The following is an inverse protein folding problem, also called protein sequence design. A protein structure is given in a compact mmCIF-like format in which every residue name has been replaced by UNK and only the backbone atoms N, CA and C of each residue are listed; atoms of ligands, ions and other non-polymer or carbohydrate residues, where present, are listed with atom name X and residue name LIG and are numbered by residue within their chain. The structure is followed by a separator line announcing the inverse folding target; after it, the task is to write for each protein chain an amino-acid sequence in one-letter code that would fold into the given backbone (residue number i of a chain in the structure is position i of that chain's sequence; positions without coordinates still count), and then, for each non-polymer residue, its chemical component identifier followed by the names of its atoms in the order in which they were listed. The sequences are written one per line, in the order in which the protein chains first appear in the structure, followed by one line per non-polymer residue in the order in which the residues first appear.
data_IF_179766384013
#
_entry.id   IF_179766384013
#
_cell.length_a   1.000
_cell.length_b   1.000
_cell.length_c   1.000
_cell.angle_alpha   90.00
_cell.angle_beta   90.00
_cell.angle_gamma   90.00
#
_symmetry.space_group_name_H-M   'P 1'
#
loop_
_entity.id
_entity.type
_entity.pdbx_description
1 polymer ?
#
# COMPACT_ATOMS: atom_id res chain seq x y z
N UNK A 1 18.69 -3.23 2.41
CA UNK A 1 18.33 -2.02 3.55
C UNK A 1 16.99 -2.30 3.30
N UNK A 2 16.66 -2.72 5.12
CA UNK A 2 14.99 -2.48 5.39
C UNK A 2 14.17 -1.16 4.78
N UNK A 3 13.00 -1.04 5.00
CA UNK A 3 12.54 0.42 4.55
C UNK A 3 12.22 1.57 5.93
N UNK A 4 13.16 0.41 6.92
CA UNK A 4 12.70 1.20 8.52
C UNK A 4 13.79 1.66 9.41
N UNK A 5 15.66 1.85 8.62
CA UNK A 5 16.90 1.87 9.36
C UNK A 5 16.90 3.33 8.83
N UNK A 6 16.46 4.40 9.99
CA UNK A 6 16.37 6.09 9.84
C UNK A 6 17.03 6.06 10.51
N UNK A 7 17.88 7.04 11.08
CA UNK A 7 18.74 7.31 12.16
C UNK A 7 19.08 9.30 12.22
N UNK A 8 18.77 9.35 13.66
CA UNK A 8 19.90 10.62 13.97
C UNK A 8 21.11 10.19 14.83
N UNK A 9 22.10 10.92 14.03
CA UNK A 9 23.31 11.04 14.68
C UNK A 9 23.93 12.37 15.11
N UNK A 10 25.07 11.72 15.99
CA UNK A 10 25.58 12.89 17.08
C UNK A 10 27.00 13.03 16.71
N UNK A 11 27.69 13.78 16.23
CA UNK A 11 29.75 14.31 16.01
C UNK A 11 29.63 14.76 16.90
N UNK A 12 31.31 14.34 17.68
CA UNK A 12 31.53 15.49 18.45
C UNK A 12 33.14 16.31 17.05
N UNK A 13 33.08 17.08 16.84
CA UNK A 13 34.33 17.85 16.24
C UNK A 13 35.30 18.01 16.98
N UNK A 14 36.27 18.31 16.08
CA UNK A 14 37.96 18.71 16.64
C UNK A 14 37.93 20.03 17.68
N UNK A 15 37.02 20.80 18.03
CA UNK A 15 37.12 22.33 18.69
C UNK A 15 36.12 21.41 19.49
N UNK A 16 35.32 20.36 20.14
CA UNK A 16 34.57 20.02 20.91
C UNK A 16 32.69 20.31 20.70
N UNK A 17 32.95 20.94 19.36
CA UNK A 17 31.51 20.95 18.84
C UNK A 17 30.65 19.85 18.41
N UNK A 18 28.83 20.09 18.41
CA UNK A 18 28.27 18.93 18.31
C UNK A 18 27.97 19.43 16.70
N UNK A 19 27.96 18.32 16.45
CA UNK A 19 26.91 18.47 15.15
C UNK A 19 25.66 16.96 14.85
N UNK A 20 24.66 17.35 14.64
CA UNK A 20 23.65 16.53 13.97
C UNK A 20 22.93 16.45 13.00
N UNK A 21 22.63 15.16 12.54
CA UNK A 21 22.29 14.48 11.05
C UNK A 21 21.31 13.49 11.06
N UNK A 22 20.81 13.87 9.91
CA UNK A 22 19.94 12.58 9.87
C UNK A 22 20.25 11.83 8.63
N UNK A 23 20.29 10.54 8.79
CA UNK A 23 21.17 9.49 7.57
C UNK A 23 20.53 8.29 7.50
N UNK A 24 20.32 7.38 6.36
CA UNK A 24 20.11 5.61 6.50
C UNK A 24 20.92 5.05 7.00
N UNK A 25 22.08 5.06 6.35
CA UNK A 25 23.55 4.53 6.96
C UNK A 25 24.57 5.81 7.60
N UNK A 26 24.70 5.19 8.76
CA UNK A 26 25.69 5.69 9.92
C UNK A 26 27.23 5.97 9.68
N UNK A 27 27.26 4.69 9.52
CA UNK A 27 28.64 4.12 8.90
C UNK A 27 29.06 5.31 7.79
N UNK A 28 28.41 4.96 6.53
CA UNK A 28 28.85 5.41 5.49
C UNK A 28 29.19 7.29 5.58
N UNK A 29 27.86 7.58 6.45
CA UNK A 29 28.04 9.28 6.46
C UNK A 29 29.00 9.83 7.12
N UNK A 30 29.68 9.10 8.58
CA UNK A 30 30.58 9.11 8.79
C UNK A 30 32.16 9.48 8.55
N UNK A 31 32.00 8.46 7.68
CA UNK A 31 33.34 7.90 6.43
C UNK A 31 33.13 9.41 5.81
N UNK A 32 32.05 9.48 5.01
CA UNK A 32 32.12 10.66 4.76
C UNK A 32 32.43 11.94 5.03
N UNK A 33 32.22 12.43 6.59
CA UNK A 33 32.35 13.44 7.50
C UNK A 33 33.85 13.73 7.39
N UNK A 34 34.44 12.09 7.64
CA UNK A 34 35.94 12.20 8.62
C UNK A 34 36.52 12.35 6.68
N UNK A 35 36.44 11.99 5.76
CA UNK A 35 36.95 12.02 4.46
C UNK A 35 36.73 13.88 4.19
N UNK A 36 36.09 14.85 4.74
CA UNK A 36 35.84 15.86 4.16
C UNK A 36 34.68 16.37 3.37
N UNK A 37 34.14 15.05 3.10
CA UNK A 37 33.15 15.23 1.69
C UNK A 37 31.60 15.17 2.55
N UNK A 38 31.56 15.11 3.66
CA UNK A 38 30.42 15.49 4.82
C UNK A 38 30.11 16.77 4.31
N UNK A 39 29.26 17.26 5.33
CA UNK A 39 28.75 18.72 5.58
C UNK A 39 29.66 19.50 6.17
N UNK A 40 29.65 20.88 4.78
CA UNK A 40 30.46 22.18 5.11
C UNK A 40 31.37 22.29 6.37
N UNK A 41 30.25 22.56 7.76
CA UNK A 41 30.46 22.88 8.77
C UNK A 41 31.49 21.73 9.36
N UNK A 42 30.99 20.30 9.20
CA UNK A 42 31.87 19.56 10.12
C UNK A 42 33.30 19.13 9.25
N UNK A 43 33.27 19.73 7.75
CA UNK A 43 34.74 19.98 6.87
C UNK A 43 35.87 21.28 8.04
N UNK A 44 34.50 22.19 7.89
CA UNK A 44 35.65 23.13 8.71
C UNK A 44 36.41 22.39 10.04
N UNK A 45 35.38 21.94 10.83
CA UNK A 45 35.83 21.85 12.11
C UNK A 45 36.24 20.34 12.58
N UNK A 46 37.00 19.70 11.48
CA UNK A 46 37.59 18.14 11.48
C UNK A 46 38.73 18.02 12.70
N UNK A 47 39.45 16.88 13.13
CA UNK A 47 38.61 15.87 12.96
C UNK A 47 36.94 15.59 13.57
N UNK A 48 36.61 14.89 13.64
CA UNK A 48 34.49 14.18 13.88
C UNK A 48 35.18 12.66 13.87
N UNK A 49 33.92 12.50 15.23
CA UNK A 49 33.98 11.13 15.75
C UNK A 49 31.91 11.17 16.15
N UNK A 50 31.88 9.96 15.44
CA UNK A 50 30.77 9.73 16.16
C UNK A 50 30.50 9.17 17.82
N UNK A 51 29.44 10.01 18.51
CA UNK A 51 29.50 10.05 20.27
C UNK A 51 28.22 9.25 20.38
N UNK A 52 26.93 9.45 19.47
CA UNK A 52 25.85 9.03 19.84
C UNK A 52 24.88 8.95 18.59
N UNK A 53 24.10 7.81 18.56
CA UNK A 53 23.09 7.76 17.52
C UNK A 53 21.78 7.16 17.61
N UNK A 54 20.59 7.51 17.00
CA UNK A 54 19.29 6.87 17.58
C UNK A 54 18.70 6.74 16.20
N UNK A 55 18.52 5.07 16.39
CA UNK A 55 17.31 4.93 15.72
C UNK A 55 15.67 4.52 15.72
N UNK A 56 15.04 4.94 14.47
CA UNK A 56 13.71 4.90 14.14
C UNK A 56 13.40 4.54 13.32
N UNK A 57 12.19 3.96 12.84
CA UNK A 57 11.12 3.17 12.18
C UNK A 57 10.95 4.27 11.27
N UNK A 58 10.59 5.65 11.03
CA UNK A 58 10.33 6.09 9.86
C UNK A 58 11.01 7.40 10.10
N UNK A 59 11.12 8.01 8.62
CA UNK A 59 12.04 9.29 8.67
C UNK A 59 11.48 10.70 9.12
N UNK A 60 10.63 10.78 9.35
CA UNK A 60 9.71 12.08 9.70
C UNK A 60 10.24 12.07 11.64
N UNK A 61 10.20 10.97 11.87
CA UNK A 61 10.25 10.51 13.54
C UNK A 61 12.22 10.91 14.05
N UNK A 62 12.83 10.70 12.97
CA UNK A 62 14.06 10.70 12.99
C UNK A 62 14.57 11.88 12.69
N UNK A 63 14.03 13.15 11.79
CA UNK A 63 13.98 14.00 11.51
C UNK A 63 13.91 15.20 12.76
N UNK A 64 12.23 14.84 13.08
CA UNK A 64 11.66 15.29 14.37
C UNK A 64 12.90 15.31 15.28
N UNK A 65 13.50 14.11 15.36
CA UNK A 65 14.68 14.19 16.99
C UNK A 65 15.62 14.61 16.33
N UNK A 66 16.11 14.92 15.08
CA UNK A 66 17.46 15.93 14.91
C UNK A 66 16.58 17.06 15.00
N UNK A 67 15.29 17.66 14.41
CA UNK A 67 15.30 18.72 15.18
C UNK A 67 15.06 19.28 16.35
N UNK A 68 14.27 18.30 16.85
CA UNK A 68 14.30 18.88 18.47
C UNK A 68 15.95 18.88 19.14
N UNK A 69 16.58 17.74 19.16
CA UNK A 69 18.03 17.74 19.42
C UNK A 69 18.63 19.28 19.34
N UNK A 70 18.73 19.77 17.86
CA UNK A 70 19.01 21.07 17.23
C UNK A 70 19.04 21.95 18.33
N UNK A 71 18.13 22.40 18.66
CA UNK A 71 16.81 22.88 19.28
C UNK A 71 17.16 23.41 21.06
N UNK A 72 18.07 22.60 21.61
CA UNK A 72 18.33 22.15 22.86
C UNK A 72 19.76 22.78 22.96
N UNK A 73 20.03 23.46 24.18
CA UNK A 73 21.74 24.63 24.45
C UNK A 73 22.23 22.86 24.71
N UNK A 74 23.43 23.49 24.94
CA UNK A 74 24.62 22.76 24.64
C UNK A 74 24.27 21.64 26.20
N UNK A 75 23.88 22.41 27.63
CA UNK A 75 24.40 21.57 28.77
C UNK A 75 23.51 20.50 28.54
N UNK A 76 21.91 20.57 28.08
CA UNK A 76 20.84 19.89 27.84
C UNK A 76 21.49 19.06 27.21
N UNK A 77 22.32 18.89 25.85
CA UNK A 77 22.79 17.79 24.78
C UNK A 77 23.78 17.41 25.90
N UNK A 78 24.70 17.44 26.61
CA UNK A 78 25.90 17.20 27.00
C UNK A 78 25.06 16.06 28.50
N UNK A 79 23.96 16.62 28.94
CA UNK A 79 23.21 15.44 29.92
C UNK A 79 22.64 13.90 29.14
N UNK A 80 21.83 14.90 27.59
CA UNK A 80 21.86 13.57 27.03
C UNK A 80 22.14 12.26 26.88
N UNK A 81 23.48 13.11 26.12
CA UNK A 81 24.64 11.99 25.52
C UNK A 81 25.20 11.75 26.84
N UNK A 82 25.17 12.17 27.82
CA UNK A 82 26.09 11.34 29.33
C UNK A 82 24.99 10.25 29.67
N UNK A 83 23.65 10.18 29.29
CA UNK A 83 22.67 9.12 29.42
C UNK A 83 22.91 7.89 28.56
N UNK A 84 22.97 8.42 27.35
CA UNK A 84 23.26 7.61 25.87
C UNK A 84 24.69 6.51 26.23
N UNK A 85 25.36 7.04 27.28
CA UNK A 85 26.57 6.19 27.51
C UNK A 85 26.14 4.74 27.95
N UNK A 86 25.32 4.81 28.52
CA UNK A 86 24.87 4.00 29.54
C UNK A 86 23.34 2.97 28.77
N UNK A 87 22.87 3.39 28.11
CA UNK A 87 21.46 3.58 27.53
C UNK A 87 21.81 3.78 25.55
N UNK A 88 20.76 2.96 25.23
CA UNK A 88 20.33 3.53 23.65
C UNK A 88 19.96 4.73 23.34
N UNK A 89 20.51 6.11 22.63
CA UNK A 89 19.90 7.09 22.51
C UNK A 89 18.50 7.20 22.34
N UNK A 90 18.00 6.59 21.17
CA UNK A 90 16.65 6.41 21.13
C UNK A 90 15.49 6.68 22.24
N UNK A 91 16.13 5.37 23.21
CA UNK A 91 15.45 4.98 24.89
C UNK A 91 15.39 6.50 25.65
N UNK A 92 17.03 7.23 25.49
CA UNK A 92 16.63 8.30 26.34
C UNK A 92 16.09 8.96 26.13
N UNK A 93 16.07 9.50 24.05
CA UNK A 93 15.41 10.66 23.58
C UNK A 93 13.67 10.53 24.16
N UNK A 94 13.20 8.85 23.97
CA UNK A 94 12.16 8.50 24.64
C UNK A 94 11.27 9.09 25.71
N UNK A 95 12.59 8.61 26.99
CA UNK A 95 11.85 9.24 28.14
C UNK A 95 12.67 10.49 28.65
N UNK A 96 13.15 11.06 27.73
CA UNK A 96 13.38 12.68 28.10
C UNK A 96 13.00 13.73 27.33
N UNK A 97 12.40 13.67 26.07
CA UNK A 97 12.36 14.56 24.89
C UNK A 97 10.41 14.30 24.89
N UNK A 98 9.83 15.36 25.65
CA UNK A 98 8.64 15.44 25.22
C UNK A 98 7.87 14.75 23.62
N UNK A 99 6.87 14.00 23.80
CA UNK A 99 6.02 13.38 22.09
C UNK A 99 7.61 12.07 21.11
N UNK A 100 8.83 12.21 21.77
CA UNK A 100 9.23 11.06 21.31
C UNK A 100 8.88 9.90 22.04
N UNK A 101 8.72 9.96 23.42
CA UNK A 101 8.16 8.41 23.83
C UNK A 101 6.13 8.34 23.44
N UNK A 102 5.69 9.32 22.24
CA UNK A 102 4.38 9.29 22.07
C UNK A 102 4.28 7.65 21.16
N UNK A 103 3.83 7.15 21.95
CA UNK A 103 3.29 5.62 20.66
C UNK A 103 2.05 6.12 19.81
N UNK A 104 2.19 6.92 18.50
CA UNK A 104 0.97 7.16 17.80
C UNK A 104 0.84 6.03 16.88
N UNK A 105 -0.41 6.10 16.53
CA UNK A 105 -0.69 5.13 15.48
C UNK A 105 -0.05 4.35 14.20
N UNK A 106 0.78 5.78 13.38
CA UNK A 106 1.51 5.50 12.24
C UNK A 106 2.91 4.41 12.89
N UNK A 107 3.31 5.38 14.41
CA UNK A 107 5.01 4.47 14.88
C UNK A 107 4.58 3.29 15.43
N UNK A 108 3.32 3.14 16.00
CA UNK A 108 2.63 1.40 16.27
C UNK A 108 2.90 0.56 14.83
N UNK A 109 2.13 1.35 13.61
CA UNK A 109 2.42 0.34 12.33
C UNK A 109 3.27 -0.02 12.12
N UNK A 110 4.59 1.18 12.08
CA UNK A 110 5.76 1.25 11.62
C UNK A 110 6.95 -0.05 12.31
N UNK A 111 6.63 0.37 13.35
CA UNK A 111 7.22 -0.42 14.27
C UNK A 111 7.05 -1.70 14.12
N UNK A 112 5.24 -2.31 14.17
CA UNK A 112 5.06 -3.76 14.34
C UNK A 112 5.14 -4.16 12.72
N UNK A 113 5.13 -3.59 11.46
CA UNK A 113 5.73 -3.67 9.92
C UNK A 113 7.51 -4.36 10.14
N UNK A 114 7.90 -3.31 10.71
CA UNK A 114 9.54 -3.59 11.31
C UNK A 114 10.52 -5.02 11.91
N UNK A 115 9.24 -5.38 12.86
CA UNK A 115 9.47 -6.57 13.89
C UNK A 115 8.73 -7.99 12.52
N UNK A 116 8.17 -7.58 11.55
CA UNK A 116 7.64 -8.42 10.75
C UNK A 116 8.29 -9.25 9.00
N UNK A 117 9.50 -8.14 9.15
CA UNK A 117 9.82 -8.35 7.85
C UNK A 117 10.72 -9.81 7.24
N UNK A 118 10.71 -10.09 6.33
CA UNK A 118 10.61 -11.06 5.86
C UNK A 118 11.27 -10.68 4.32
N UNK A 119 13.05 -10.45 3.94
CA UNK A 119 13.01 -10.11 2.76
C UNK A 119 13.08 -11.24 2.09
N UNK A 120 12.83 -12.77 2.36
CA UNK A 120 13.01 -13.55 0.93
C UNK A 120 11.43 -13.59 0.45
N UNK A 121 10.31 -13.10 1.44
CA UNK A 121 9.10 -13.07 0.95
C UNK A 121 8.93 -11.68 0.14
N UNK A 122 9.54 -10.66 0.56
CA UNK A 122 9.43 -9.33 -0.39
C UNK A 122 9.68 -9.55 -1.80
N UNK A 123 11.22 -10.40 -2.24
CA UNK A 123 11.64 -10.35 -3.09
C UNK A 123 11.03 -11.50 -4.23
N UNK A 124 10.01 -12.43 -3.78
CA UNK A 124 9.33 -12.66 -3.96
C UNK A 124 7.92 -12.37 -4.93
N UNK A 125 7.33 -11.32 -3.99
CA UNK A 125 6.16 -10.51 -3.47
C UNK A 125 6.65 -9.25 -4.92
N UNK A 126 7.50 -8.65 -4.86
CA UNK A 126 7.89 -7.65 -5.71
C UNK A 126 7.94 -8.18 -7.40
N UNK A 127 8.05 -9.31 -7.32
CA UNK A 127 7.85 -10.13 -8.86
C UNK A 127 6.32 -10.32 -9.29
N UNK A 128 5.33 -10.04 -8.32
CA UNK A 128 4.19 -10.76 -8.60
C UNK A 128 3.42 -9.23 -9.05
N UNK A 129 4.60 -7.94 -8.31
CA UNK A 129 3.70 -6.24 -8.71
C UNK A 129 4.91 -5.71 -9.11
N UNK A 130 5.00 -5.92 -10.35
CA UNK A 130 6.23 -5.24 -10.90
C UNK A 130 5.87 -3.37 -10.91
N UNK A 131 4.70 -3.04 -10.69
CA UNK A 131 4.18 -2.11 -10.94
C UNK A 131 4.59 -1.11 -9.59
N UNK A 132 4.92 -1.63 -8.23
CA UNK A 132 5.63 -0.96 -6.74
C UNK A 132 7.34 -1.39 -7.18
N UNK A 133 7.67 -0.22 -6.57
CA UNK A 133 9.13 -0.48 -6.53
C UNK A 133 9.53 -1.09 -5.21
N UNK A 134 9.78 -2.27 -5.42
CA UNK A 134 10.93 -3.11 -4.54
C UNK A 134 11.19 -2.03 -2.72
N UNK A 135 11.77 -1.32 -3.01
CA UNK A 135 11.91 -0.12 -1.82
C UNK A 135 11.10 -0.24 -0.89
N UNK A 136 9.83 0.21 -1.57
CA UNK A 136 9.07 0.56 -0.48
C UNK A 136 7.85 -0.81 0.00
N UNK A 137 8.39 -1.87 -0.59
CA UNK A 137 8.22 -3.12 0.15
C UNK A 137 8.59 -3.76 1.14
N UNK A 138 8.29 -3.49 2.60
CA UNK A 138 8.63 -4.76 3.51
C UNK A 138 9.12 -5.74 3.68
N UNK A 139 7.93 -6.35 3.13
CA UNK A 139 7.92 -8.11 2.92
C UNK A 139 7.61 -8.26 4.05
N UNK A 140 5.67 -8.03 4.85
CA UNK A 140 4.95 -8.77 5.54
C UNK A 140 4.54 -9.63 4.89
N UNK A 141 4.15 -10.59 5.63
CA UNK A 141 3.23 -11.42 5.41
C UNK A 141 1.57 -11.35 5.96
N UNK A 142 0.45 -11.68 5.10
CA UNK A 142 -0.62 -10.90 4.99
C UNK A 142 -1.66 -11.68 6.67
N UNK A 143 -0.85 -13.07 7.13
CA UNK A 143 -1.55 -13.39 8.58
C UNK A 143 -0.55 -11.88 9.36
N UNK A 144 0.41 -11.27 9.25
CA UNK A 144 1.37 -10.41 10.24
C UNK A 144 0.39 -9.12 9.76
N UNK A 145 0.11 -8.80 8.73
CA UNK A 145 -0.92 -7.50 8.44
C UNK A 145 -2.00 -7.38 8.99
N UNK A 146 -2.85 -8.38 9.10
CA UNK A 146 -4.28 -8.39 9.64
C UNK A 146 -4.40 -8.74 10.83
N UNK A 147 -3.22 -9.03 11.81
CA UNK A 147 -2.85 -8.74 13.51
C UNK A 147 -2.76 -7.39 13.26
N UNK A 148 -2.10 -6.61 12.99
CA UNK A 148 -1.54 -5.82 12.70
C UNK A 148 -2.84 -4.55 12.66
N UNK A 149 -3.93 -4.75 11.90
CA UNK A 149 -4.89 -4.05 11.15
C UNK A 149 -5.93 -4.36 12.84
N UNK A 150 -5.64 -5.57 13.31
CA UNK A 150 -6.63 -5.95 14.19
C UNK A 150 -6.29 -5.09 15.86
N UNK A 151 -4.54 -4.71 15.64
CA UNK A 151 -4.52 -3.72 16.94
C UNK A 151 -4.67 -2.21 16.25
N UNK A 152 -4.38 -1.96 15.30
CA UNK A 152 -4.51 -0.67 14.91
C UNK A 152 -6.11 -0.16 15.25
N UNK A 153 -6.79 -0.52 14.57
CA UNK A 153 -8.06 -0.54 14.99
C UNK A 153 -8.99 -0.07 16.52
N UNK A 154 -8.04 -0.67 17.58
CA UNK A 154 -8.17 -0.63 18.32
C UNK A 154 -8.22 0.99 19.38
N UNK A 155 -6.98 1.65 18.79
CA UNK A 155 -6.38 2.66 19.20
C UNK A 155 -7.27 3.67 19.18
N UNK A 156 -7.26 4.70 19.78
CA UNK A 156 -7.88 5.92 19.88
C UNK A 156 -7.78 6.97 18.61
N UNK A 157 -6.02 6.62 17.84
CA UNK A 157 -5.73 8.08 17.51
C UNK A 157 -5.91 7.24 15.60
N UNK A 158 -6.53 6.12 15.43
CA UNK A 158 -6.38 5.26 14.57
C UNK A 158 -6.22 5.83 13.21
N UNK A 159 -7.71 6.59 13.39
CA UNK A 159 -7.62 8.33 12.51
C UNK A 159 -6.61 9.07 11.98
N UNK A 160 -5.67 8.95 12.42
CA UNK A 160 -4.39 9.82 12.13
C UNK A 160 -3.81 9.08 11.08
N UNK A 161 -3.45 7.85 11.81
CA UNK A 161 -3.10 6.92 10.48
C UNK A 161 -3.52 6.52 8.80
N UNK A 162 -4.96 6.51 9.06
CA UNK A 162 -5.90 6.50 7.90
C UNK A 162 -6.19 7.74 7.54
N UNK A 163 -6.14 8.77 7.39
CA UNK A 163 -5.85 9.97 7.16
C UNK A 163 -4.53 10.72 6.71
N UNK A 164 -3.68 10.02 7.12
CA UNK A 164 -1.88 10.24 6.17
C UNK A 164 -1.71 9.48 5.01
N UNK A 165 -2.04 10.03 4.11
CA UNK A 165 -2.55 9.67 2.86
C UNK A 165 -1.25 10.88 1.76
N UNK A 166 -0.89 9.92 0.63
CA UNK A 166 -0.05 8.43 0.60
C UNK A 166 0.83 8.22 1.37
N UNK A 167 0.37 6.85 1.40
CA UNK A 167 1.30 5.57 2.61
C UNK A 167 2.39 5.78 1.91
N UNK A 168 3.63 5.44 2.88
CA UNK A 168 5.30 5.31 2.11
C UNK A 168 5.32 4.11 1.27
N UNK A 169 4.93 2.98 2.25
CA UNK A 169 4.53 1.30 1.88
C UNK A 169 3.53 0.57 1.69
N UNK A 170 4.07 -0.27 0.54
CA UNK A 170 2.93 -0.95 0.62
C UNK A 170 2.61 -1.94 1.43
N UNK A 171 3.39 -2.66 2.67
CA UNK A 171 2.45 -2.77 3.66
C UNK A 171 1.71 -2.12 4.53
N UNK A 172 2.02 -0.70 4.33
CA UNK A 172 1.18 -0.04 5.00
C UNK A 172 -0.31 0.48 4.50
N UNK A 173 -0.40 0.35 3.17
CA UNK A 173 -1.15 0.46 2.00
C UNK A 173 -2.03 -0.89 2.75
N UNK A 174 -1.56 -2.21 3.00
CA UNK A 174 -2.22 -3.49 3.02
C UNK A 174 -3.08 -3.54 4.68
N UNK A 175 -2.34 -2.97 5.76
CA UNK A 175 -2.65 -2.44 7.29
C UNK A 175 -3.97 -1.57 6.83
N UNK A 176 -4.20 -0.72 5.93
CA UNK A 176 -4.86 0.31 5.90
C UNK A 176 -6.61 -0.22 5.52
N UNK A 177 -5.68 -1.12 4.12
CA UNK A 177 -7.02 -2.13 3.49
C UNK A 177 -7.51 -2.78 4.34
N UNK A 178 -7.20 -3.48 5.36
CA UNK A 178 -7.61 -4.43 6.11
C UNK A 178 -8.59 -3.47 7.42
N UNK A 179 -7.89 -2.68 8.04
CA UNK A 179 -8.49 -1.85 8.89
C UNK A 179 -10.01 -1.30 8.41
N UNK A 180 -10.21 -0.80 6.56
CA UNK A 180 -11.16 -0.79 6.27
C UNK A 180 -12.54 -2.00 6.52
N UNK A 181 -11.71 -2.94 6.16
CA UNK A 181 -12.45 -4.53 6.30
C UNK A 181 -12.82 -4.63 7.93
N UNK A 182 -12.19 -3.84 8.51
CA UNK A 182 -12.74 -4.47 10.25
C UNK A 182 -14.29 -3.09 10.48
N UNK A 183 -13.94 -2.38 9.25
CA UNK A 183 -15.18 -1.24 9.84
C UNK A 183 -16.82 -1.55 9.99
N UNK A 184 -17.83 -1.88 10.45
CA UNK A 184 -18.58 -2.49 10.24
C UNK A 184 -19.98 -1.22 9.83
N UNK A 185 -19.82 -0.25 10.07
CA UNK A 185 -21.05 0.80 10.17
C UNK A 185 -20.65 1.57 8.09
N UNK A 186 -21.53 0.92 7.69
CA UNK A 186 -21.53 1.60 6.58
C UNK A 186 -20.77 2.64 5.86
N UNK A 187 -21.81 4.14 5.89
CA UNK A 187 -21.57 5.39 5.94
C UNK A 187 -19.92 5.51 6.13
N UNK A 188 -19.75 4.83 7.52
CA UNK A 188 -17.77 5.19 7.70
C UNK A 188 -17.05 4.53 6.82
N UNK A 189 -17.39 3.10 6.64
CA UNK A 189 -16.76 2.60 5.76
C UNK A 189 -16.77 2.93 4.44
N UNK A 190 -17.24 3.51 3.82
CA UNK A 190 -17.75 4.31 2.02
C UNK A 190 -16.72 5.23 2.35
N UNK A 191 -17.09 5.72 3.30
CA UNK A 191 -16.06 7.42 3.48
C UNK A 191 -14.65 7.10 3.69
N UNK A 192 -14.21 6.01 4.31
CA UNK A 192 -12.80 5.09 4.39
C UNK A 192 -12.61 4.78 3.09
N UNK A 193 -13.54 4.06 1.96
CA UNK A 193 -13.12 3.59 0.91
C UNK A 193 -12.97 4.89 -0.61
N UNK A 194 -13.94 5.79 -0.13
CA UNK A 194 -13.83 7.18 -1.11
C UNK A 194 -12.26 7.80 -0.76
N UNK A 195 -11.92 7.74 0.39
CA UNK A 195 -10.36 8.31 0.83
C UNK A 195 -9.66 7.63 0.26
N UNK A 196 -9.52 6.62 0.51
CA UNK A 196 -7.90 5.42 0.40
C UNK A 196 -7.55 4.90 -1.67
N UNK A 197 -8.89 5.08 -2.31
CA UNK A 197 -8.78 4.20 -3.50
C UNK A 197 -8.08 5.17 -4.36
N UNK A 198 -8.11 6.59 -4.32
CA UNK A 198 -7.17 7.90 -5.16
C UNK A 198 -5.45 7.41 -5.07
N UNK A 199 -5.29 6.34 -4.17
CA UNK A 199 -3.97 6.26 -3.51
C UNK A 199 -3.88 4.77 -3.75
N UNK A 200 -4.26 4.15 -4.22
CA UNK A 200 -4.30 2.65 -4.60
C UNK A 200 -3.80 2.68 -5.90
N UNK A 201 -2.02 2.11 -5.95
CA UNK A 201 -1.97 2.04 -7.59
C UNK A 201 -1.44 0.52 -8.16
N UNK A 202 -1.64 -0.14 -7.32
CA UNK A 202 -1.34 -1.87 -7.75
C UNK A 202 -2.57 -2.80 -7.51
N UNK A 203 -2.49 -4.11 -8.27
CA UNK A 203 -3.54 -5.34 -8.11
C UNK A 203 -3.58 -5.53 -7.05
N UNK A 204 -2.80 -5.66 -5.85
CA UNK A 204 -2.68 -6.40 -4.85
C UNK A 204 -3.28 -5.64 -3.62
N UNK A 205 -2.74 -4.47 -3.62
CA UNK A 205 -3.97 -3.70 -2.51
C UNK A 205 -5.31 -3.51 -3.20
N UNK A 206 -6.06 -3.37 -4.42
CA UNK A 206 -7.11 -3.03 -4.76
C UNK A 206 -8.21 -4.37 -4.39
N UNK A 207 -7.31 -5.58 -4.76
CA UNK A 207 -8.18 -6.87 -4.67
C UNK A 207 -8.43 -7.21 -3.18
N UNK A 208 -7.73 -6.89 -2.65
CA UNK A 208 -7.52 -7.02 -1.18
C UNK A 208 -8.46 -6.81 0.44
N UNK A 209 -8.69 -5.39 -0.55
CA UNK A 209 -9.75 -4.42 0.10
C UNK A 209 -11.35 -5.58 0.60
N UNK A 210 -11.52 -5.60 1.61
CA UNK A 210 -12.60 -6.45 1.86
C UNK A 210 -13.97 -5.37 1.83
N UNK A 211 -14.90 -6.46 1.26
CA UNK A 211 -16.45 -5.31 0.54
C UNK A 211 -17.41 -5.92 0.92
N UNK A 212 -16.81 -7.11 2.04
CA UNK A 212 -18.48 -7.59 3.15
C UNK A 212 -19.37 -6.19 3.38
N UNK A 213 -19.16 -5.35 3.79
CA UNK A 213 -19.94 -3.86 4.61
C UNK A 213 -20.67 -3.86 3.62
N UNK A 214 -19.79 -3.58 2.55
CA UNK A 214 -21.08 -2.64 1.01
C UNK A 214 -22.27 -3.76 1.05
N UNK A 215 -22.58 -4.89 1.01
CA UNK A 215 -23.96 -5.71 0.77
C UNK A 215 -24.40 -5.32 2.11
N UNK A 216 -24.54 -4.47 2.90
CA UNK A 216 -25.40 -3.91 3.80
C UNK A 216 -26.64 -3.33 3.19
N UNK A 217 -26.32 -2.46 2.32
CA UNK A 217 -27.15 -1.69 1.31
C UNK A 217 -26.76 -1.71 -0.07
N UNK A 218 -27.33 -2.87 -0.91
CA UNK A 218 -26.87 -2.63 -2.14
C UNK A 218 -27.46 -1.85 -3.02
N UNK A 219 -28.32 -1.66 -2.83
CA UNK A 219 -28.98 -0.57 -3.95
C UNK A 219 -28.29 0.89 -3.68
N UNK A 220 -27.93 1.69 -2.80
CA UNK A 220 -26.92 2.39 -2.89
C UNK A 220 -25.46 2.18 -2.47
N UNK A 221 -25.27 1.16 -2.65
CA UNK A 221 -23.78 0.84 -3.46
C UNK A 221 -23.71 0.64 -4.73
N UNK A 222 -24.52 -0.01 -5.50
CA UNK A 222 -24.86 0.13 -6.66
C UNK A 222 -24.61 1.51 -7.62
N UNK A 223 -25.29 2.92 -6.55
CA UNK A 223 -24.76 3.92 -7.45
C UNK A 223 -23.33 4.87 -7.23
N UNK A 224 -22.96 3.91 -6.16
CA UNK A 224 -21.19 4.55 -5.46
C UNK A 224 -20.17 3.38 -6.75
N UNK A 225 -20.63 2.17 -7.05
CA UNK A 225 -20.14 1.56 -7.89
C UNK A 225 -20.42 2.30 -9.48
N UNK A 226 -21.43 2.19 -9.82
CA UNK A 226 -21.38 2.90 -11.04
C UNK A 226 -20.49 5.10 -10.73
N UNK A 227 -20.68 5.36 -10.16
CA UNK A 227 -19.57 6.09 -9.75
C UNK A 227 -18.28 6.02 -10.05
N UNK A 228 -17.78 4.88 -9.47
CA UNK A 228 -16.74 4.28 -8.78
C UNK A 228 -16.23 3.59 -10.73
N UNK A 229 -16.88 3.11 -11.09
CA UNK A 229 -16.77 2.45 -13.27
C UNK A 229 -16.59 3.40 -13.81
N UNK A 230 -16.91 4.72 -14.13
CA UNK A 230 -16.91 6.17 -14.64
C UNK A 230 -15.62 6.85 -14.21
N UNK A 231 -14.94 6.45 -13.37
CA UNK A 231 -13.38 7.18 -12.40
C UNK A 231 -12.24 7.14 -13.33
N UNK A 232 -11.46 8.07 -13.45
CA UNK A 232 -10.34 8.02 -14.12
C UNK A 232 -8.75 7.30 -13.55
N UNK A 233 -9.22 6.45 -12.57
CA UNK A 233 -8.22 6.17 -11.75
C UNK A 233 -8.37 4.01 -11.85
N UNK A 234 -7.41 3.62 -12.87
CA UNK A 234 -7.31 2.46 -12.92
C UNK A 234 -8.07 1.72 -11.81
N UNK A 235 -7.11 1.50 -10.55
CA UNK A 235 -7.46 1.06 -9.43
C UNK A 235 -8.72 0.89 -8.45
N UNK A 236 -9.75 2.22 -8.84
CA UNK A 236 -10.91 2.33 -8.62
C UNK A 236 -11.98 2.00 -9.51
N UNK A 237 -11.84 1.68 -10.76
CA UNK A 237 -12.30 0.72 -11.54
C UNK A 237 -12.18 -0.32 -11.51
N UNK A 238 -11.04 -1.01 -11.49
CA UNK A 238 -11.16 -2.47 -10.46
C UNK A 238 -11.80 -3.08 -9.42
N UNK A 239 -11.69 -1.67 -8.34
CA UNK A 239 -12.92 -2.21 -7.34
C UNK A 239 -13.59 -2.46 -7.72
N UNK A 240 -14.63 -1.14 -8.05
CA UNK A 240 -15.97 -0.98 -8.58
C UNK A 240 -16.21 -2.64 -9.00
N UNK A 241 -15.89 -2.91 -10.13
CA UNK A 241 -15.92 -4.36 -10.99
C UNK A 241 -15.39 -5.64 -10.05
N UNK A 242 -14.89 -5.60 -8.77
CA UNK A 242 -14.17 -6.59 -7.76
C UNK A 242 -15.86 -6.43 -6.80
N UNK A 243 -16.19 -5.38 -6.60
CA UNK A 243 -17.35 -5.18 -5.50
C UNK A 243 -18.68 -5.98 -6.74
N UNK A 244 -18.69 -5.63 -7.83
CA UNK A 244 -19.60 -6.41 -8.88
C UNK A 244 -19.63 -7.81 -8.59
N UNK A 245 -18.46 -8.30 -9.01
CA UNK A 245 -18.03 -9.64 -9.07
C UNK A 245 -18.04 -10.54 -7.96
N UNK A 246 -17.74 -9.67 -5.92
CA UNK A 246 -17.42 -10.69 -4.98
C UNK A 246 -19.32 -10.57 -4.41
N UNK A 247 -19.87 -9.58 -4.81
CA UNK A 247 -21.35 -9.17 -4.27
C UNK A 247 -22.64 -9.35 -4.85
N UNK A 248 -22.48 -9.65 -6.83
CA UNK A 248 -23.97 -9.15 -8.08
C UNK A 248 -23.67 -10.71 -8.31
N UNK A 249 -22.80 -11.47 -8.44
CA UNK A 249 -22.96 -12.59 -9.61
C UNK A 249 -23.65 -13.59 -8.30
N UNK A 250 -24.14 -13.56 -7.26
CA UNK A 250 -25.15 -14.83 -6.70
C UNK A 250 -26.18 -14.29 -6.50
N UNK A 251 -27.08 -14.27 -5.58
CA UNK A 251 -28.36 -13.39 -5.04
C UNK A 251 -28.77 -11.97 -6.04
N UNK A 252 -28.27 -11.35 -5.74
CA UNK A 252 -28.10 -9.64 -6.17
C UNK A 252 -27.89 -9.66 -7.42
N UNK A 253 -27.77 -10.72 -8.37
CA UNK A 253 -27.34 -11.12 -9.96
C UNK A 253 -28.53 -10.02 -10.87
N UNK A 254 -27.99 -9.49 -11.75
CA UNK A 254 -28.78 -9.04 -12.93
C UNK A 254 -28.13 -8.88 -14.12
N UNK A 255 -28.17 -9.12 -15.20
CA UNK A 255 -27.64 -9.21 -16.17
C UNK A 255 -27.02 -8.02 -17.03
N UNK A 256 -27.74 -7.10 -16.71
CA UNK A 256 -27.29 -5.77 -16.72
C UNK A 256 -25.86 -5.13 -16.38
N UNK A 257 -25.47 -5.85 -15.04
CA UNK A 257 -24.01 -6.08 -14.71
C UNK A 257 -23.42 -6.63 -15.16
N UNK A 258 -23.07 -7.19 -16.46
CA UNK A 258 -22.30 -7.88 -17.78
C UNK A 258 -22.10 -6.81 -18.58
N UNK A 259 -23.48 -6.33 -19.19
CA UNK A 259 -23.54 -5.33 -20.26
C UNK A 259 -22.36 -3.96 -19.67
N UNK A 260 -22.58 -3.52 -18.33
CA UNK A 260 -21.62 -2.80 -18.03
C UNK A 260 -20.17 -2.97 -17.34
N UNK A 261 -19.90 -4.34 -17.03
CA UNK A 261 -18.74 -4.28 -17.02
C UNK A 261 -17.78 -4.90 -18.28
N UNK A 262 -18.82 -5.65 -19.31
CA UNK A 262 -18.47 -5.70 -20.96
C UNK A 262 -17.94 -4.27 -21.69
N UNK A 263 -18.77 -3.77 -21.35
CA UNK A 263 -18.84 -1.67 -21.70
C UNK A 263 -17.10 -1.17 -20.90
N UNK A 264 -17.51 -1.24 -19.78
CA UNK A 264 -16.28 -0.55 -18.83
C UNK A 264 -14.43 -0.71 -19.38
N UNK A 265 -14.45 0.84 -20.07
CA UNK A 265 -12.71 0.81 -20.26
C UNK A 265 -12.17 2.14 -19.29
N UNK A 266 -10.93 1.36 -19.11
CA UNK A 266 -9.90 2.60 -18.70
C UNK A 266 -9.93 3.86 -19.21
N UNK A 267 -10.95 5.46 -18.85
CA UNK A 267 -10.80 6.04 -19.99
C UNK A 267 -9.37 6.51 -20.61
N UNK A 268 -9.52 6.46 -22.08
CA UNK A 268 -8.25 7.01 -23.14
C UNK A 268 -8.57 7.96 -24.05
N UNK A 269 -7.81 9.40 -23.59
CA UNK A 269 -8.18 10.64 -24.67
C UNK A 269 -7.25 11.40 -24.75
N UNK A 270 -7.00 11.89 -25.73
CA UNK A 270 -5.80 12.83 -26.25
C UNK A 270 -5.56 13.78 -25.21
N UNK A 271 -6.45 14.49 -24.46
CA UNK A 271 -6.44 14.92 -23.61
C UNK A 271 -5.74 14.50 -22.31
N UNK A 272 -6.27 13.45 -21.82
CA UNK A 272 -5.74 12.39 -20.94
C UNK A 272 -5.38 11.06 -21.29
N UNK A 273 -4.37 10.66 -21.50
CA UNK A 273 -3.86 9.39 -22.21
C UNK A 273 -4.19 8.48 -21.03
N UNK A 274 -4.04 6.80 -20.65
CA UNK A 274 -4.12 6.35 -19.89
C UNK A 274 -2.86 5.88 -20.33
N UNK A 275 -2.06 5.40 -19.16
CA UNK A 275 -1.07 4.20 -19.17
C UNK A 275 -1.30 2.56 -20.31
N UNK A 276 -0.52 2.08 -20.80
CA UNK A 276 -0.79 0.82 -21.10
C UNK A 276 -1.07 0.00 -19.93
N UNK A 277 0.21 0.24 -19.21
CA UNK A 277 -0.62 -0.90 -17.45
C UNK A 277 -1.64 -0.17 -17.12
N UNK A 278 -2.30 0.67 -16.49
CA UNK A 278 -4.17 1.12 -16.57
C UNK A 278 -5.51 0.42 -17.32
N UNK A 279 -4.73 0.49 -18.97
CA UNK A 279 -5.29 -0.65 -19.59
C UNK A 279 -5.16 -1.51 -19.34
N UNK A 280 -4.15 -2.70 -19.24
CA UNK A 280 -4.17 -3.65 -18.84
C UNK A 280 -4.56 -4.17 -17.72
N UNK A 281 -4.75 -3.09 -17.04
CA UNK A 281 -5.26 -4.06 -15.19
C UNK A 281 -6.52 -4.08 -15.03
N UNK A 282 -7.28 -2.81 -15.87
CA UNK A 282 -8.93 -2.80 -16.43
C UNK A 282 -9.31 -4.02 -17.04
N UNK A 283 -8.65 -3.79 -18.66
CA UNK A 283 -8.85 -5.42 -19.40
C UNK A 283 -8.73 -6.47 -18.64
N UNK A 284 -8.01 -7.03 -17.54
CA UNK A 284 -7.52 -8.40 -16.46
C UNK A 284 -8.94 -8.34 -15.66
N UNK A 285 -9.09 -7.16 -15.40
CA UNK A 285 -10.14 -7.47 -14.22
C UNK A 285 -11.76 -7.84 -14.63
N UNK A 286 -12.05 -7.15 -16.18
CA UNK A 286 -13.43 -7.29 -17.12
C UNK A 286 -12.80 -8.99 -17.31
N UNK A 287 -11.65 -9.84 -17.79
CA UNK A 287 -11.38 -10.79 -18.60
C UNK A 287 -11.61 -11.66 -17.34
N UNK A 288 -11.15 -11.53 -16.11
CA UNK A 288 -11.33 -12.21 -14.43
C UNK A 288 -12.94 -12.13 -14.08
N UNK A 289 -13.85 -11.23 -14.09
CA UNK A 289 -15.21 -11.01 -13.98
C UNK A 289 -16.07 -11.92 -15.06
N UNK A 290 -15.65 -11.72 -16.04
CA UNK A 290 -16.19 -12.60 -16.83
C UNK A 290 -15.95 -14.42 -16.88
N UNK A 291 -14.81 -14.84 -16.15
CA UNK A 291 -14.65 -15.61 -15.90
C UNK A 291 -15.11 -16.64 -14.59
N UNK A 292 -15.05 -15.55 -13.89
CA UNK A 292 -16.25 -15.41 -12.62
C UNK A 292 -17.71 -15.89 -12.64
N UNK A 293 -18.20 -15.04 -13.40
CA UNK A 293 -19.68 -15.08 -14.63
C UNK A 293 -20.34 -16.24 -14.74
N UNK A 294 -19.24 -16.55 -15.70
CA UNK A 294 -19.19 -17.78 -16.28
C UNK A 294 -19.45 -19.15 -15.05
N UNK A 295 -18.93 -18.84 -14.40
CA UNK A 295 -19.06 -20.22 -13.27
C UNK A 295 -20.24 -20.16 -12.17
N UNK A 296 -20.97 -19.16 -12.13
CA UNK A 296 -21.75 -18.86 -11.24
C UNK A 296 -23.42 -18.17 -12.11
N UNK A 297 -23.27 -17.57 -13.33
CA UNK A 297 -24.46 -17.16 -14.12
C UNK A 297 -23.80 -17.71 -15.66
N UNK A 298 -23.65 -18.97 -16.13
CA UNK A 298 -23.09 -19.84 -17.09
C UNK A 298 -24.10 -19.34 -18.60
N UNK A 299 -25.31 -19.25 -18.44
CA UNK A 299 -26.44 -19.22 -19.34
C UNK A 299 -26.24 -17.53 -19.69
N UNK A 300 -25.90 -16.80 -18.77
CA UNK A 300 -26.22 -15.23 -19.12
C UNK A 300 -24.83 -14.35 -19.60
N UNK A 301 -24.02 -15.59 -19.37
CA UNK A 301 -22.09 -14.71 -19.28
C UNK A 301 -21.69 -15.70 -20.64
N UNK A 302 -21.70 -16.86 -20.72
CA UNK A 302 -21.19 -17.69 -22.36
C UNK A 302 -21.79 -16.85 -23.51
N UNK A 303 -22.56 -16.03 -23.76
CA UNK A 303 -22.82 -15.15 -25.18
C UNK A 303 -21.63 -14.26 -24.97
N UNK A 304 -21.32 -13.74 -24.35
CA UNK A 304 -20.06 -12.65 -24.37
C UNK A 304 -18.87 -13.46 -24.23
N UNK A 305 -18.57 -14.33 -24.32
CA UNK A 305 -17.39 -15.19 -24.59
C UNK A 305 -17.35 -15.61 -26.03
N UNK A 306 -18.83 -15.82 -26.60
CA UNK A 306 -19.12 -16.47 -27.60
C UNK A 306 -19.06 -15.87 -29.06
N UNK A 307 -19.51 -14.19 -28.94
CA UNK A 307 -19.63 -13.43 -29.77
C UNK A 307 -17.94 -12.84 -30.04
N UNK A 308 -17.91 -12.58 -31.31
CA UNK A 308 -16.24 -12.41 -32.01
C UNK A 308 -16.92 -11.18 -32.75
N UNK A 309 -16.10 -10.52 -33.49
CA UNK A 309 -16.22 -9.09 -34.21
C UNK A 309 -16.67 -8.05 -33.39
N UNK A 310 -16.99 -7.15 -34.90
CA UNK A 310 -17.36 -5.60 -34.27
C UNK A 310 -18.60 -5.30 -33.49
N UNK A 311 -19.64 -6.38 -33.50
CA UNK A 311 -20.88 -6.50 -32.81
C UNK A 311 -20.40 -6.79 -30.93
N UNK A 312 -19.66 -7.36 -30.69
CA UNK A 312 -18.98 -8.48 -29.67
C UNK A 312 -18.63 -6.64 -28.19
N UNK A 313 -19.58 -6.94 -27.19
CA UNK A 313 -18.75 -5.98 -26.46
C UNK A 313 -17.87 -6.24 -25.85
N UNK A 314 -16.91 -7.29 -25.35
CA UNK A 314 -15.62 -7.88 -25.25
C UNK A 314 -14.75 -8.04 -26.58
N UNK A 315 -13.74 -6.83 -26.09
CA UNK A 315 -12.73 -6.97 -27.43
C UNK A 315 -11.77 -8.26 -27.11
N UNK A 316 -11.08 -8.63 -28.38
CA UNK A 316 -10.66 -10.32 -28.59
C UNK A 316 -9.61 -10.60 -27.33
N UNK A 317 -9.12 -9.68 -27.20
CA UNK A 317 -7.94 -9.71 -26.11
C UNK A 317 -8.54 -10.41 -24.76
N UNK A 318 -9.39 -9.12 -24.36
CA UNK A 318 -10.23 -9.44 -23.22
C UNK A 318 -11.27 -10.74 -22.83
N UNK A 319 -11.89 -10.93 -24.42
CA UNK A 319 -12.43 -12.19 -24.46
C UNK A 319 -11.49 -13.58 -23.99
N UNK A 320 -10.39 -13.68 -24.86
CA UNK A 320 -9.54 -14.71 -25.04
C UNK A 320 -9.08 -15.08 -23.49
N UNK A 321 -8.71 -14.17 -22.88
CA UNK A 321 -8.09 -13.67 -21.65
C UNK A 321 -8.82 -14.29 -20.44
N UNK A 322 -9.99 -13.96 -20.89
CA UNK A 322 -11.75 -14.64 -19.94
C UNK A 322 -11.91 -15.93 -20.28
N UNK A 323 -11.35 -16.30 -21.22
CA UNK A 323 -11.49 -17.79 -22.10
C UNK A 323 -10.31 -18.62 -20.45
N UNK A 324 -9.26 -18.00 -21.31
CA UNK A 324 -8.03 -18.79 -20.45
C UNK A 324 -8.64 -18.70 -19.13
N UNK A 325 -8.57 -17.86 -18.17
CA UNK A 325 -8.80 -18.15 -16.53
C UNK A 325 -10.22 -19.14 -16.44
N UNK A 326 -11.03 -18.88 -17.38
CA UNK A 326 -11.98 -20.28 -17.19
C UNK A 326 -11.69 -21.57 -17.14
N UNK A 327 -11.05 -21.54 -17.91
CA UNK A 327 -10.49 -22.73 -18.05
C UNK A 327 -9.48 -22.95 -17.15
N UNK A 328 -8.95 -22.69 -16.42
CA UNK A 328 -7.55 -22.71 -15.65
C UNK A 328 -8.36 -22.59 -14.02
N UNK A 329 -9.84 -22.57 -14.25
CA UNK A 329 -10.59 -22.50 -13.25
C UNK A 329 -11.21 -24.07 -12.61
N UNK A 330 -11.13 -24.01 -11.58
CA UNK A 330 -11.90 -25.32 -10.95
C UNK A 330 -13.07 -25.42 -11.00
N UNK A 331 -14.05 -23.82 -10.92
CA UNK A 331 -15.50 -23.66 -10.66
C UNK A 331 -16.05 -24.11 -12.12
N UNK A 332 -15.66 -24.66 -12.97
CA UNK A 332 -16.35 -24.77 -14.94
C UNK A 332 -15.67 -26.33 -15.13
N UNK A 333 -17.01 -27.38 -15.21
CA UNK A 333 -16.87 -29.13 -16.12
C UNK A 333 -15.62 -28.67 -17.17
N UNK A 334 -15.46 -30.51 -16.63
CA UNK A 334 -14.47 -30.09 -17.81
C UNK A 334 -14.85 -30.29 -19.51
N UNK A 335 -16.33 -30.26 -19.89
CA UNK A 335 -17.04 -30.09 -21.03
C UNK A 335 -17.24 -28.53 -21.34
N UNK A 336 -17.75 -27.69 -20.45
CA UNK A 336 -17.45 -26.54 -20.99
C UNK A 336 -15.75 -25.92 -21.02
N UNK A 337 -15.08 -26.56 -20.21
CA UNK A 337 -13.31 -26.07 -21.00
C UNK A 337 -13.20 -26.86 -22.34
N UNK A 338 -13.78 -28.01 -22.12
CA UNK A 338 -13.81 -28.39 -24.11
C UNK A 338 -14.44 -27.43 -24.97
N UNK A 339 -15.34 -27.10 -24.47
CA UNK A 339 -16.29 -25.79 -25.27
C UNK A 339 -15.63 -24.59 -25.27
N UNK A 340 -15.17 -23.96 -24.13
CA UNK A 340 -14.27 -23.06 -24.67
C UNK A 340 -13.18 -22.81 -25.28
N UNK A 341 -12.02 -24.37 -25.31
CA UNK A 341 -11.31 -24.27 -26.05
C UNK A 341 -11.57 -24.74 -27.59
N UNK A 342 -12.59 -24.07 -28.22
CA UNK A 342 -12.83 -24.51 -29.49
C UNK A 342 -13.29 -23.02 -29.95
N UNK A 343 -13.62 -22.00 -28.97
CA UNK A 343 -13.84 -20.72 -28.91
C UNK A 343 -12.22 -19.27 -29.06
N UNK A 344 -11.60 -20.28 -28.89
CA UNK A 344 -10.30 -19.48 -28.42
C UNK A 344 -9.06 -19.18 -29.85
#
# INVERSE_FOLDING_TARGET
MTPFEHYMYVLECGDGSLYTGYTTDVDARVAAHQAGTGAKYTKAHAPVRLVAQARFYSKERAMSAEARFKQLDRANKDVLLAKAANTPLEDVLCVELPGFGEDTAGEFVCRSLARNVDLDYRDFHARLVPTVDKKTIAGVRTPALRTIAKELVKRDDVDAFLKTLPHRLFDENQVHAFAIGLERDYDTALALYERFLPFVDNWATCDQLPVKVLAKRPDETLEHIERWLASRHCYTIRFAMGVLMRLYLDELFDERFLDLVARTRMPNTAENPASEDDIYYVDMMRAWYFAEALAKQETSALPYLEQQGDEALLDEWTRRKAIQKAIESRRISNEMKNYLRTLR
#
